data_IF_779182186434
#
_entry.id   IF_779182186434
#
_cell.length_a   1.000
_cell.length_b   1.000
_cell.length_c   1.000
_cell.angle_alpha   90.00
_cell.angle_beta   90.00
_cell.angle_gamma   90.00
#
_symmetry.space_group_name_H-M   'P 1'
#
loop_
_entity.id
_entity.type
_entity.pdbx_description
1 polymer ?
#
# COMPACT_ATOMS: atom_id res chain seq x y z
N UNK A 1 -48.93 -8.18 4.58
CA UNK A 1 -47.02 -7.44 5.06
C UNK A 1 -46.29 -8.46 4.04
N UNK A 2 -45.72 -7.53 3.04
CA UNK A 2 -44.81 -9.09 1.84
C UNK A 2 -43.88 -8.18 2.41
N UNK A 3 -42.86 -9.58 3.02
CA UNK A 3 -41.45 -9.10 3.60
C UNK A 3 -40.39 -9.45 2.13
N UNK A 4 -39.67 -8.38 1.75
CA UNK A 4 -39.02 -8.80 0.56
C UNK A 4 -37.90 -9.26 1.56
N UNK A 5 -37.21 -10.67 1.24
CA UNK A 5 -35.67 -10.66 1.77
C UNK A 5 -34.75 -10.09 0.46
N UNK A 6 -34.26 -9.39 0.91
CA UNK A 6 -33.19 -8.96 0.24
C UNK A 6 -31.56 -9.73 0.54
N UNK A 7 -31.69 -10.75 -0.56
CA UNK A 7 -30.16 -11.54 -0.67
C UNK A 7 -29.46 -10.43 -0.89
N UNK A 8 -28.89 -10.37 -0.12
CA UNK A 8 -27.28 -9.54 -0.28
C UNK A 8 -26.57 -10.56 -0.96
N UNK A 9 -25.91 -10.90 -1.75
CA UNK A 9 -25.30 -11.43 -2.51
C UNK A 9 -23.58 -10.85 -2.37
N UNK A 10 -23.13 -11.20 -1.67
CA UNK A 10 -21.54 -10.25 -1.10
C UNK A 10 -20.82 -11.36 -1.97
N UNK A 11 -20.52 -10.44 -3.33
CA UNK A 11 -19.21 -10.99 -4.21
C UNK A 11 -18.12 -10.96 -3.45
N UNK A 12 -17.77 -12.32 -3.53
CA UNK A 12 -16.45 -12.82 -3.00
C UNK A 12 -15.29 -12.97 -4.20
N UNK A 13 -15.62 -11.47 -4.62
CA UNK A 13 -14.32 -11.42 -5.74
C UNK A 13 -12.66 -12.07 -4.97
N UNK A 14 -12.47 -13.76 -4.62
CA UNK A 14 -10.98 -14.15 -4.60
C UNK A 14 -9.44 -13.40 -5.18
N UNK A 15 -8.74 -13.02 -4.47
CA UNK A 15 -7.73 -12.38 -5.34
C UNK A 15 -6.66 -13.70 -5.83
N UNK A 16 -7.86 -14.45 -6.75
CA UNK A 16 -6.92 -15.18 -7.44
C UNK A 16 -5.79 -16.33 -7.11
N UNK A 17 -5.01 -16.68 -7.62
CA UNK A 17 -3.46 -16.65 -7.16
C UNK A 17 -2.65 -15.88 -7.28
N UNK A 18 -2.85 -14.65 -7.27
CA UNK A 18 -2.07 -12.97 -6.89
C UNK A 18 -1.56 -12.83 -6.07
N UNK A 19 -0.28 -13.04 -5.58
CA UNK A 19 0.58 -13.06 -4.31
C UNK A 19 1.31 -11.23 -4.00
N UNK A 20 1.32 -11.69 -3.11
CA UNK A 20 2.30 -10.03 -2.76
C UNK A 20 3.49 -10.56 -1.54
N UNK A 21 4.90 -10.54 -2.02
CA UNK A 21 5.89 -10.46 -1.28
C UNK A 21 6.95 -9.59 -1.48
N UNK A 22 7.77 -9.53 -0.14
CA UNK A 22 9.36 -8.37 -0.10
C UNK A 22 8.62 -7.11 0.48
N UNK A 23 7.38 -6.83 0.85
CA UNK A 23 7.12 -5.43 1.30
C UNK A 23 7.97 -4.88 2.45
N UNK A 24 7.98 -3.98 1.90
CA UNK A 24 8.92 -2.88 2.84
C UNK A 24 8.56 -1.28 2.77
N UNK A 25 8.97 -0.69 3.44
CA UNK A 25 9.19 0.88 3.28
C UNK A 25 10.75 1.12 2.95
N UNK A 26 10.82 1.97 1.93
CA UNK A 26 12.38 3.05 1.87
C UNK A 26 12.33 4.51 1.39
N UNK A 27 13.54 4.87 1.48
CA UNK A 27 13.29 6.90 0.85
C UNK A 27 13.42 6.95 -0.33
N UNK A 28 13.36 5.77 -1.15
CA UNK A 28 13.21 5.82 -2.33
C UNK A 28 13.40 4.70 -3.33
N UNK A 29 13.57 4.58 -4.66
CA UNK A 29 13.46 3.25 -5.61
C UNK A 29 14.49 3.92 -6.76
N UNK A 30 15.58 3.18 -6.56
CA UNK A 30 16.05 3.40 -7.87
C UNK A 30 15.74 3.47 -9.26
N UNK A 31 16.47 3.47 -10.63
CA UNK A 31 16.30 3.34 -11.83
C UNK A 31 16.10 2.02 -12.55
N UNK A 32 16.57 0.56 -11.37
CA UNK A 32 16.17 -0.61 -11.33
C UNK A 32 15.30 -1.10 -10.71
N UNK A 33 14.46 -0.25 -10.49
CA UNK A 33 13.37 -0.18 -9.45
C UNK A 33 13.72 -1.28 -7.86
N UNK A 34 14.97 -0.78 -7.29
CA UNK A 34 15.54 -0.92 -6.17
C UNK A 34 15.53 -0.61 -5.24
N UNK A 35 14.60 -0.89 -3.89
CA UNK A 35 14.66 0.20 -2.72
C UNK A 35 15.56 0.73 -2.42
N UNK A 36 16.24 1.84 -1.68
CA UNK A 36 17.30 2.38 -0.91
C UNK A 36 16.75 3.43 -0.04
N UNK A 37 17.66 2.48 1.24
CA UNK A 37 17.45 3.16 2.67
C UNK A 37 15.90 3.00 3.32
N UNK A 38 16.05 1.53 2.88
CA UNK A 38 14.88 0.53 4.00
C UNK A 38 15.05 0.41 5.08
N UNK A 39 13.47 0.42 5.85
CA UNK A 39 13.17 0.98 7.11
C UNK A 39 12.12 1.00 7.58
N UNK A 40 12.03 0.79 9.01
CA UNK A 40 10.49 1.13 9.83
C UNK A 40 10.70 2.69 10.55
N UNK A 41 11.87 3.12 10.81
CA UNK A 41 11.89 4.33 11.95
C UNK A 41 12.79 5.41 10.81
N UNK A 42 12.35 6.42 10.38
CA UNK A 42 12.95 7.59 9.56
C UNK A 42 13.31 8.59 10.72
N UNK A 43 13.98 9.54 9.98
CA UNK A 43 14.36 10.63 10.86
C UNK A 43 13.13 11.93 10.05
N UNK A 44 13.21 12.95 10.64
CA UNK A 44 12.13 13.95 11.22
C UNK A 44 12.59 14.81 9.85
N UNK A 45 11.94 15.45 8.88
CA UNK A 45 12.74 16.18 7.76
C UNK A 45 12.29 15.21 6.44
N UNK A 46 12.17 13.92 6.67
CA UNK A 46 12.02 13.17 5.42
C UNK A 46 10.65 13.81 4.78
N UNK A 47 10.70 13.85 3.28
CA UNK A 47 9.73 14.76 2.30
C UNK A 47 8.82 13.25 1.82
N UNK A 48 9.40 12.47 1.64
CA UNK A 48 9.06 11.48 0.72
C UNK A 48 9.59 10.23 1.63
N UNK A 49 8.77 8.66 1.40
CA UNK A 49 8.73 7.29 1.86
C UNK A 49 8.02 6.92 0.77
N UNK A 50 8.95 5.44 0.02
CA UNK A 50 8.65 5.00 -0.71
C UNK A 50 7.87 3.14 0.19
N UNK A 51 6.41 3.16 -0.27
CA UNK A 51 6.49 1.43 -0.50
C UNK A 51 7.04 0.87 -1.27
N UNK A 52 7.63 0.02 -1.70
CA UNK A 52 8.07 -1.26 -2.51
C UNK A 52 7.25 -2.43 -1.81
N UNK A 53 7.27 -3.26 -2.67
CA UNK A 53 6.38 -4.84 -2.93
C UNK A 53 7.00 -5.43 -4.20
N UNK A 54 7.17 -6.93 -3.94
CA UNK A 54 7.13 -7.25 -5.24
C UNK A 54 5.35 -8.29 -5.60
N UNK A 55 5.51 -8.87 -6.61
CA UNK A 55 4.10 -9.59 -6.88
C UNK A 55 4.63 -10.78 -7.76
N UNK A 56 3.43 -11.76 -7.66
CA UNK A 56 3.39 -12.67 -8.66
C UNK A 56 1.81 -13.03 -9.37
N UNK A 57 2.33 -13.77 -10.46
CA UNK A 57 1.10 -13.96 -11.08
C UNK A 57 -0.36 -13.18 -11.18
N UNK A 58 -0.16 -12.02 -11.46
CA UNK A 58 -1.19 -10.66 -11.60
C UNK A 58 -1.31 -11.22 -13.37
N UNK A 59 -3.11 -11.53 -13.13
CA UNK A 59 -3.81 -11.74 -14.45
C UNK A 59 -4.59 -10.31 -15.63
N UNK A 60 -3.66 -9.58 -15.15
CA UNK A 60 -3.70 -8.12 -15.67
C UNK A 60 -5.34 -7.46 -15.55
N UNK A 61 -6.12 -7.94 -14.65
CA UNK A 61 -7.37 -6.98 -14.12
C UNK A 61 -7.11 -6.74 -12.90
N UNK A 62 -5.69 -7.55 -11.79
CA UNK A 62 -5.29 -7.36 -10.73
C UNK A 62 -4.93 -5.93 -10.02
N UNK A 63 -5.15 -5.26 -9.29
CA UNK A 63 -5.09 -3.90 -8.76
C UNK A 63 -5.15 -4.13 -7.19
N UNK A 64 -4.07 -3.31 -6.69
CA UNK A 64 -4.05 -3.15 -5.35
C UNK A 64 -4.27 -1.58 -4.67
N UNK A 65 -5.28 -1.40 -3.58
CA UNK A 65 -5.16 0.04 -2.69
C UNK A 65 -4.55 -0.28 -1.73
N UNK A 66 -3.13 0.80 -1.98
CA UNK A 66 -2.23 1.52 -1.12
C UNK A 66 -2.63 2.68 0.23
N UNK A 67 -3.25 2.43 1.10
CA UNK A 67 -3.28 3.85 2.02
C UNK A 67 -2.11 3.58 3.25
N UNK A 68 -2.24 4.69 2.83
CA UNK A 68 -1.27 5.51 4.15
C UNK A 68 -1.94 6.32 5.50
N UNK A 69 -1.70 5.77 6.94
CA UNK A 69 -2.28 6.33 7.58
C UNK A 69 -1.36 6.91 8.49
N UNK A 70 -1.49 7.88 9.26
CA UNK A 70 -1.18 8.51 10.27
C UNK A 70 -2.14 8.87 11.42
N UNK A 71 -1.65 8.19 12.71
CA UNK A 71 -2.71 8.34 13.86
C UNK A 71 -3.94 7.66 13.65
N UNK A 72 -3.63 6.42 12.75
CA UNK A 72 -4.61 5.70 12.27
C UNK A 72 -5.82 6.27 11.39
N UNK A 73 -5.62 7.74 11.05
CA UNK A 73 -6.31 7.92 10.02
C UNK A 73 -5.74 8.15 8.64
N UNK A 74 -6.49 7.68 7.44
CA UNK A 74 -5.86 8.16 6.24
C UNK A 74 -5.37 9.11 5.85
N UNK A 75 -4.66 9.54 4.92
CA UNK A 75 -3.99 10.90 4.57
C UNK A 75 -3.78 10.40 3.59
N UNK A 76 -3.56 9.42 2.96
CA UNK A 76 -3.48 9.41 1.44
C UNK A 76 -3.86 7.44 0.71
N UNK A 77 -4.63 7.26 -0.32
CA UNK A 77 -5.05 6.38 -1.17
C UNK A 77 -5.17 6.51 -2.57
N UNK A 78 -4.26 5.34 -2.92
CA UNK A 78 -3.98 5.27 -4.36
C UNK A 78 -4.77 3.85 -4.86
N UNK A 79 -5.28 4.04 -5.89
CA UNK A 79 -5.27 2.00 -6.47
C UNK A 79 -4.46 1.89 -8.01
N UNK A 80 -3.62 0.31 -7.48
CA UNK A 80 -2.18 0.46 -8.21
C UNK A 80 -2.77 -0.68 -9.21
N UNK A 81 -2.71 -0.47 -10.68
CA UNK A 81 -2.69 -1.78 -11.28
C UNK A 81 -1.79 -2.49 -11.59
N UNK A 82 -1.41 -3.72 -11.45
CA UNK A 82 -0.75 -4.90 -11.97
C UNK A 82 -0.87 -4.91 -13.26
N UNK A 83 0.89 -4.91 -14.06
CA UNK A 83 1.12 -5.68 -14.77
C UNK A 83 1.46 -6.98 -14.59
N UNK A 84 0.59 -7.46 -16.51
CA UNK A 84 0.53 -9.47 -16.12
C UNK A 84 1.55 -9.89 -15.87
N UNK A 85 1.77 -11.13 -15.30
CA UNK A 85 2.97 -11.89 -14.83
C UNK A 85 3.29 -11.46 -13.00
N UNK A 86 4.79 -11.57 -13.41
CA UNK A 86 5.30 -10.87 -12.48
C UNK A 86 6.25 -9.79 -11.98
N UNK A 87 6.30 -9.36 -10.80
CA UNK A 87 7.19 -7.64 -10.97
C UNK A 87 7.25 -7.22 -9.58
N UNK A 88 7.80 -6.04 -9.91
CA UNK A 88 7.72 -5.19 -8.49
C UNK A 88 7.35 -3.53 -8.73
N UNK A 89 6.59 -3.35 -7.44
CA UNK A 89 5.78 -1.99 -7.43
C UNK A 89 6.32 -1.07 -6.51
N UNK A 90 6.16 0.00 -6.56
CA UNK A 90 6.39 1.51 -5.73
C UNK A 90 5.60 2.29 -5.55
N UNK A 91 5.31 3.01 -4.41
CA UNK A 91 4.63 4.43 -4.10
C UNK A 91 4.38 5.16 -3.01
N UNK A 92 5.13 6.69 -3.90
CA UNK A 92 5.58 6.84 -2.94
C UNK A 92 4.43 7.87 -2.36
N UNK A 93 4.51 8.23 -0.43
CA UNK A 93 4.11 9.04 -0.41
C UNK A 93 4.90 10.53 -0.13
N UNK A 94 3.88 11.74 -0.83
CA UNK A 94 4.82 13.06 -0.72
C UNK A 94 3.43 13.92 -0.21
N UNK A 95 3.51 14.82 0.61
CA UNK A 95 2.87 15.48 0.61
C UNK A 95 2.25 16.63 -0.23
N UNK A 96 1.07 17.33 -0.10
CA UNK A 96 1.05 18.20 -1.72
C UNK A 96 2.21 19.33 -1.70
N UNK A 97 1.46 19.90 -0.32
CA UNK A 97 2.79 21.13 -0.21
C UNK A 97 4.23 20.97 -0.03
N UNK A 98 4.61 19.72 -0.07
CA UNK A 98 6.23 19.38 -0.10
C UNK A 98 6.83 19.41 1.15
N UNK A 99 5.93 19.45 2.48
CA UNK A 99 6.65 19.67 3.67
C UNK A 99 6.97 18.16 4.28
N UNK A 100 7.81 18.50 5.40
CA UNK A 100 8.29 16.92 6.07
C UNK A 100 6.90 16.48 6.45
N UNK A 101 6.54 14.66 6.28
CA UNK A 101 6.64 14.37 7.19
C UNK A 101 6.01 14.05 8.48
N UNK A 102 4.84 14.69 9.41
CA UNK A 102 4.79 14.95 10.49
C UNK A 102 5.28 13.51 11.30
N UNK A 103 5.99 14.01 12.71
CA UNK A 103 6.07 13.28 13.77
C UNK A 103 5.72 11.89 14.35
N UNK A 104 5.18 10.91 14.28
CA UNK A 104 4.88 10.21 15.16
C UNK A 104 4.22 8.97 14.46
N UNK A 105 3.83 8.27 14.68
CA UNK A 105 3.55 6.80 14.27
C UNK A 105 2.30 6.61 13.00
N UNK A 106 2.70 5.87 11.95
CA UNK A 106 2.11 5.52 10.84
C UNK A 106 1.61 4.06 10.38
N UNK A 107 1.20 3.83 9.37
CA UNK A 107 0.78 2.81 8.63
C UNK A 107 1.05 3.12 7.28
N UNK A 108 1.45 1.47 6.61
CA UNK A 108 0.89 1.73 5.51
C UNK A 108 0.11 0.33 5.31
N UNK A 109 -1.13 0.23 4.37
CA UNK A 109 -2.07 -1.17 4.42
C UNK A 109 -1.99 -1.24 2.64
N UNK A 110 -1.26 -2.02 2.63
CA UNK A 110 -1.75 -2.68 0.90
C UNK A 110 -3.33 -3.79 0.98
N UNK A 111 -3.86 -3.59 0.39
CA UNK A 111 -5.09 -4.72 -0.01
C UNK A 111 -5.65 -4.69 -1.37
N UNK A 112 -6.53 -5.87 -1.58
CA UNK A 112 -7.20 -5.93 -2.82
C UNK A 112 -8.70 -6.70 -2.69
N UNK A 113 -9.77 -5.76 -2.50
CA UNK A 113 -10.93 -6.19 -2.47
C UNK A 113 -11.17 -5.79 -1.01
N UNK A 114 -11.85 -7.31 -0.15
CA UNK A 114 -11.71 -7.58 1.08
C UNK A 114 -10.48 -7.94 1.93
N UNK A 115 -9.65 -8.46 1.19
CA UNK A 115 -7.71 -9.30 1.64
C UNK A 115 -7.01 -8.04 1.59
N UNK A 116 -6.62 -7.72 2.93
CA UNK A 116 -5.81 -7.43 3.15
C UNK A 116 -4.39 -8.32 3.31
N UNK A 117 -3.35 -7.39 2.77
CA UNK A 117 -2.12 -8.51 2.74
C UNK A 117 -1.16 -8.04 3.52
N UNK A 118 -0.72 -6.69 3.47
CA UNK A 118 -0.31 -5.98 4.93
C UNK A 118 -0.59 -4.77 5.51
N UNK A 119 -0.56 -4.56 6.41
CA UNK A 119 -0.37 -3.38 7.64
C UNK A 119 0.92 -3.39 7.97
N UNK A 120 1.62 -2.35 7.23
CA UNK A 120 3.45 -2.14 7.91
C UNK A 120 3.47 -1.08 8.69
N UNK A 121 3.42 -1.12 9.80
CA UNK A 121 3.86 -0.11 11.04
C UNK A 121 5.12 0.70 11.00
N UNK A 122 5.06 2.06 10.85
CA UNK A 122 6.53 2.75 10.87
C UNK A 122 6.47 4.12 11.35
N UNK A 123 7.60 4.53 12.39
CA UNK A 123 8.18 6.14 12.78
C UNK A 123 8.52 6.80 12.20
N UNK A 124 8.33 8.02 12.30
CA UNK A 124 8.77 9.17 12.37
C UNK A 124 9.49 9.91 13.36
N UNK A 125 10.96 10.01 13.43
CA UNK A 125 11.25 10.04 15.08
C UNK A 125 12.18 11.63 14.92
N UNK A 126 12.81 12.36 16.05
CA UNK A 126 13.78 13.18 15.87
C UNK A 126 15.05 13.03 15.25
#
# INVERSE_FOLDING_TARGET
MTVFLFWAARSNRAAGSFEIHGILLCNEVDDQMQPIGAGSIFRHGVRQLCLWFEYSRASGNDGVRVRWLYRGRTINSEYLRMTPGDGAKAYCLLLEDGAPLPRGSYSVRVSMYDRVFSDVPFEIID
#
